data_IF_552154907912
#
_entry.id   IF_552154907912
#
_cell.length_a   1.000
_cell.length_b   1.000
_cell.length_c   1.000
_cell.angle_alpha   90.00
_cell.angle_beta   90.00
_cell.angle_gamma   90.00
#
_symmetry.space_group_name_H-M   'P 1'
#
loop_
_entity.id
_entity.type
_entity.pdbx_description
1 polymer ?
#
# COMPACT_ATOMS: atom_id res chain seq x y z
N UNK A 1 8.93 -17.28 -17.06
CA UNK A 1 9.35 -15.52 -16.94
C UNK A 1 10.37 -15.30 -15.60
N UNK A 2 11.92 -15.11 -16.19
CA UNK A 2 12.78 -14.78 -15.71
C UNK A 2 12.39 -14.03 -14.52
N UNK A 3 12.70 -14.33 -13.42
CA UNK A 3 13.12 -12.70 -12.39
C UNK A 3 13.25 -11.28 -12.30
N UNK A 4 12.45 -10.28 -12.18
CA UNK A 4 13.18 -9.36 -12.25
C UNK A 4 14.08 -9.09 -10.99
N UNK A 5 15.47 -8.52 -11.36
CA UNK A 5 16.07 -7.73 -9.98
C UNK A 5 15.42 -6.59 -9.41
N UNK A 6 15.60 -6.59 -8.47
CA UNK A 6 15.79 -5.45 -7.52
C UNK A 6 15.56 -4.02 -8.15
N UNK A 7 16.82 -4.03 -9.08
CA UNK A 7 16.78 -2.89 -9.54
C UNK A 7 16.11 -2.69 -11.01
N UNK A 8 15.60 -3.13 -11.38
CA UNK A 8 14.28 -3.58 -12.39
C UNK A 8 13.12 -3.04 -12.19
N UNK A 9 12.63 -3.60 -10.93
CA UNK A 9 12.09 -3.12 -10.10
C UNK A 9 11.24 -1.78 -9.96
N UNK A 10 12.49 -1.31 -9.34
CA UNK A 10 12.50 -0.04 -8.82
C UNK A 10 12.89 1.27 -10.31
N UNK A 11 12.85 0.74 -11.26
CA UNK A 11 12.76 1.58 -12.39
C UNK A 11 11.49 1.25 -13.02
N UNK A 12 10.79 0.30 -12.84
CA UNK A 12 9.16 -0.11 -13.20
C UNK A 12 8.40 0.60 -13.02
N UNK A 13 8.73 0.61 -11.56
CA UNK A 13 7.72 1.69 -10.54
C UNK A 13 7.55 2.78 -10.78
N UNK A 14 9.11 3.81 -11.14
CA UNK A 14 9.01 4.99 -11.48
C UNK A 14 8.75 5.17 -12.91
N UNK A 15 8.51 3.97 -13.52
CA UNK A 15 7.88 4.29 -15.57
C UNK A 15 6.62 4.78 -15.13
N UNK A 16 5.83 3.74 -14.00
CA UNK A 16 4.42 3.07 -13.99
C UNK A 16 3.77 4.69 -13.83
N UNK A 17 4.49 5.55 -13.08
CA UNK A 17 3.80 7.16 -12.44
C UNK A 17 4.46 8.16 -13.63
N UNK A 18 5.17 8.03 -14.05
CA UNK A 18 6.13 9.17 -14.40
C UNK A 18 5.48 9.10 -16.17
N UNK A 19 5.23 7.98 -16.83
CA UNK A 19 4.77 7.63 -18.16
C UNK A 19 5.77 7.70 -19.12
N UNK A 20 7.08 7.91 -18.87
CA UNK A 20 7.60 8.55 -19.66
C UNK A 20 9.71 7.63 -19.21
N UNK A 21 10.11 7.10 -19.87
CA UNK A 21 10.79 5.96 -20.04
C UNK A 21 12.10 6.72 -20.64
N UNK A 22 13.17 7.18 -19.80
CA UNK A 22 14.29 8.05 -19.89
C UNK A 22 15.68 6.80 -20.61
N UNK A 23 16.23 7.50 -21.82
CA UNK A 23 17.45 6.21 -22.24
C UNK A 23 17.90 5.83 -21.28
N UNK A 24 18.45 6.66 -20.37
CA UNK A 24 19.54 6.42 -19.35
C UNK A 24 19.20 5.10 -18.44
N UNK A 25 17.63 4.80 -18.11
CA UNK A 25 17.32 3.70 -17.10
C UNK A 25 17.10 2.32 -19.06
N UNK A 26 16.83 2.65 -19.83
CA UNK A 26 17.49 1.16 -20.78
C UNK A 26 18.39 0.87 -20.68
N UNK A 27 19.31 1.92 -20.70
CA UNK A 27 21.19 1.93 -20.49
C UNK A 27 21.20 0.73 -18.90
N UNK A 28 20.76 1.20 -17.84
CA UNK A 28 20.96 0.66 -16.49
C UNK A 28 20.65 -0.74 -16.32
N UNK A 29 18.90 -0.95 -17.44
CA UNK A 29 18.81 -2.22 -17.63
C UNK A 29 19.33 -3.31 -18.40
N UNK A 30 20.09 -2.49 -19.47
CA UNK A 30 21.58 -3.59 -19.37
C UNK A 30 20.76 -4.57 -20.47
N UNK A 31 20.00 -5.83 -20.53
CA UNK A 31 19.12 -7.61 -20.54
C UNK A 31 18.34 -6.70 -21.25
N UNK A 32 17.37 -6.40 -20.71
CA UNK A 32 15.73 -6.29 -21.71
C UNK A 32 16.27 -4.92 -22.38
N UNK A 33 15.10 -5.41 -23.92
CA UNK A 33 14.59 -4.68 -25.23
C UNK A 33 13.90 -3.49 -24.62
N UNK A 34 13.76 -2.39 -25.38
CA UNK A 34 13.13 -1.36 -24.65
C UNK A 34 11.34 -1.38 -25.12
N UNK A 35 10.96 -3.06 -26.04
CA UNK A 35 9.61 -3.40 -26.22
C UNK A 35 9.18 -3.69 -24.82
N UNK A 36 10.36 -4.95 -24.62
CA UNK A 36 9.83 -6.06 -23.44
C UNK A 36 10.14 -5.36 -21.91
N UNK A 37 10.80 -3.71 -22.36
CA UNK A 37 10.48 -2.54 -21.01
C UNK A 37 8.72 -2.16 -20.78
N UNK A 38 8.42 -1.97 -22.35
CA UNK A 38 7.35 -1.11 -22.05
C UNK A 38 6.29 -2.36 -21.88
N UNK A 39 6.22 -3.73 -22.37
CA UNK A 39 5.28 -4.95 -22.25
C UNK A 39 5.20 -4.75 -20.50
N UNK A 40 6.52 -4.70 -20.04
CA UNK A 40 6.79 -5.34 -18.22
C UNK A 40 5.58 -4.19 -17.50
N UNK A 41 6.17 -2.60 -18.44
CA UNK A 41 5.41 -1.34 -17.59
C UNK A 41 4.04 -1.57 -17.64
N UNK A 42 3.68 -2.07 -18.95
CA UNK A 42 2.11 -1.79 -19.44
C UNK A 42 1.36 -2.89 -18.04
N UNK A 43 1.94 -3.92 -18.08
CA UNK A 43 1.45 -5.65 -17.28
C UNK A 43 1.25 -4.73 -15.93
N UNK A 44 2.79 -4.27 -15.43
CA UNK A 44 2.32 -3.79 -14.01
C UNK A 44 1.58 -2.74 -13.97
N UNK A 45 1.44 -1.73 -14.65
CA UNK A 45 0.86 -0.56 -14.77
C UNK A 45 -1.03 -1.19 -14.34
N UNK A 46 -1.43 -2.36 -15.31
CA UNK A 46 -2.93 -2.83 -15.56
C UNK A 46 -2.56 -3.16 -13.77
N UNK A 47 -2.05 -4.10 -13.57
CA UNK A 47 -2.04 -5.09 -12.27
C UNK A 47 -2.64 -4.01 -11.27
N UNK A 48 -1.10 -3.01 -11.55
CA UNK A 48 -1.31 -1.59 -9.93
C UNK A 48 -2.71 -0.90 -10.32
N UNK A 49 -3.53 -1.13 -11.45
CA UNK A 49 -4.71 0.04 -11.61
C UNK A 49 -5.79 -1.16 -10.86
N UNK A 50 -5.50 -2.21 -11.44
CA UNK A 50 -6.93 -3.49 -10.96
C UNK A 50 -6.65 -3.43 -9.08
N UNK A 51 -5.56 -3.56 -8.79
CA UNK A 51 -5.39 -3.46 -6.75
C UNK A 51 -6.27 -2.44 -6.95
N UNK A 52 -5.50 -1.05 -7.18
CA UNK A 52 -6.21 0.47 -6.89
C UNK A 52 -7.48 0.07 -6.68
N UNK A 53 -8.95 -0.56 -8.01
CA UNK A 53 -9.98 -0.33 -7.95
C UNK A 53 -10.46 -1.24 -7.32
N UNK A 54 -9.88 -2.50 -7.15
CA UNK A 54 -10.39 -3.59 -5.82
C UNK A 54 -10.13 -2.46 -4.24
N UNK A 55 -9.26 -1.77 -4.00
CA UNK A 55 -9.03 -1.21 -2.44
C UNK A 55 -10.47 -0.31 -2.83
N UNK A 56 -10.39 0.50 -3.94
CA UNK A 56 -11.86 1.19 -3.55
C UNK A 56 -12.71 0.80 -3.51
N UNK A 57 -13.27 -0.34 -4.06
CA UNK A 57 -14.36 -1.23 -3.96
C UNK A 57 -14.17 -1.51 -2.01
N UNK A 58 -13.41 -2.04 -1.48
CA UNK A 58 -12.99 -2.29 -0.43
C UNK A 58 -13.60 -1.15 0.47
N UNK A 59 -12.61 -0.03 -0.07
CA UNK A 59 -13.44 1.32 1.20
C UNK A 59 -14.44 1.54 1.24
N UNK A 60 -15.27 1.39 0.13
CA UNK A 60 -16.47 2.26 -0.03
C UNK A 60 -17.43 1.20 0.67
N UNK A 61 -16.88 -0.52 0.81
CA UNK A 61 -17.28 -0.89 1.71
C UNK A 61 -17.40 -1.27 2.82
N UNK A 62 -16.21 -0.79 3.24
CA UNK A 62 -15.93 -0.46 4.60
C UNK A 62 -16.46 0.64 4.84
N UNK A 63 -17.22 1.60 4.27
CA UNK A 63 -17.90 3.14 4.88
C UNK A 63 -19.65 2.40 5.52
N UNK A 64 -19.80 1.00 5.26
CA UNK A 64 -20.94 0.81 5.36
C UNK A 64 -21.60 0.85 6.99
N UNK A 65 -22.47 1.24 7.17
CA UNK A 65 -22.69 1.38 8.76
C UNK A 65 -23.03 -0.02 9.47
N UNK A 66 -23.84 -1.20 8.37
CA UNK A 66 -24.43 -2.33 9.20
C UNK A 66 -23.21 -3.25 9.02
N UNK A 67 -22.01 -3.02 8.99
CA UNK A 67 -21.08 -3.88 8.61
C UNK A 67 -20.51 -4.42 10.32
N UNK A 68 -20.43 -5.97 10.43
CA UNK A 68 -19.77 -6.41 11.88
C UNK A 68 -18.56 -5.55 11.97
N UNK A 69 -18.33 -5.72 13.35
CA UNK A 69 -17.03 -4.81 13.56
C UNK A 69 -15.70 -6.01 13.60
N UNK A 70 -16.37 -7.62 13.92
CA UNK A 70 -15.27 -8.33 13.19
C UNK A 70 -14.69 -8.21 11.92
N UNK A 71 -15.80 -8.23 11.09
CA UNK A 71 -15.64 -8.26 9.59
C UNK A 71 -14.68 -7.14 9.15
N UNK A 72 -15.81 -5.67 9.87
CA UNK A 72 -14.93 -4.36 9.39
C UNK A 72 -13.52 -4.55 9.89
N UNK A 73 -12.65 -5.21 10.91
CA UNK A 73 -11.44 -5.55 11.46
C UNK A 73 -10.48 -5.80 10.32
N UNK A 74 -11.24 -7.42 10.19
CA UNK A 74 -10.55 -8.31 9.41
C UNK A 74 -10.13 -7.37 7.59
N UNK A 75 -11.42 -6.80 7.48
CA UNK A 75 -11.69 -6.38 5.70
C UNK A 75 -10.30 -4.88 6.16
N UNK A 76 -10.28 -4.27 7.03
CA UNK A 76 -9.26 -2.94 7.37
C UNK A 76 -7.61 -3.46 7.12
N UNK A 77 -7.06 -4.85 7.75
CA UNK A 77 -6.01 -5.40 7.95
C UNK A 77 -5.89 -5.50 6.20
N UNK A 78 -6.49 -6.72 5.44
CA UNK A 78 -6.78 -6.35 4.33
C UNK A 78 -6.60 -5.21 3.30
N UNK A 79 -6.91 -4.28 3.60
CA UNK A 79 -6.73 -2.90 2.75
C UNK A 79 -5.38 -1.91 3.62
N UNK A 80 -4.96 -2.28 4.36
CA UNK A 80 -3.84 -1.89 5.13
C UNK A 80 -2.56 -2.51 4.25
N UNK A 81 -2.93 -4.04 4.06
CA UNK A 81 -2.16 -4.98 3.60
C UNK A 81 -1.58 -4.55 2.05
N UNK A 82 -2.76 -4.38 0.86
CA UNK A 82 -2.82 -4.06 0.02
C UNK A 82 -2.44 -2.58 -0.29
N UNK A 83 -2.61 -1.75 0.61
CA UNK A 83 -2.41 -0.23 0.60
C UNK A 83 -0.83 -0.50 0.56
N UNK A 84 -0.10 -1.08 1.28
CA UNK A 84 1.37 -1.22 1.46
C UNK A 84 1.64 -1.79 0.21
N UNK A 85 1.70 -3.01 0.00
CA UNK A 85 1.88 -3.23 -1.52
C UNK A 85 1.78 -2.42 -2.74
N UNK A 86 1.07 -1.57 -2.62
CA UNK A 86 0.90 -0.66 -3.90
C UNK A 86 1.32 0.35 -3.15
N UNK A 87 1.63 1.30 -2.22
CA UNK A 87 2.70 2.02 -2.51
C UNK A 87 3.82 1.56 -1.95
N UNK A 88 4.31 0.70 -1.53
CA UNK A 88 6.01 0.65 -1.80
C UNK A 88 6.29 -0.77 -2.17
N UNK A 89 5.48 -1.25 -3.31
CA UNK A 89 5.38 -2.53 -4.23
C UNK A 89 6.20 -3.36 -3.91
N UNK A 90 5.94 -3.94 -2.60
CA UNK A 90 6.29 -4.69 -1.35
C UNK A 90 5.88 -6.07 -1.00
N UNK A 91 5.90 -7.21 -1.07
CA UNK A 91 4.85 -8.20 -0.33
C UNK A 91 5.07 -7.99 1.30
N UNK A 92 3.80 -7.79 1.93
CA UNK A 92 3.44 -7.88 3.06
C UNK A 92 4.16 -9.18 3.97
N UNK A 93 4.90 -8.86 4.81
CA UNK A 93 5.43 -10.15 5.76
C UNK A 93 4.52 -10.80 6.77
N UNK A 94 4.45 -11.73 7.25
CA UNK A 94 3.30 -12.24 8.10
C UNK A 94 3.58 -11.93 9.37
N UNK A 95 4.89 -11.46 10.01
CA UNK A 95 5.16 -10.07 11.55
C UNK A 95 4.27 -9.31 11.32
N UNK A 96 4.93 -8.69 9.98
CA UNK A 96 3.88 -7.43 10.02
C UNK A 96 2.59 -7.46 9.93
N UNK A 97 1.75 -8.22 9.23
CA UNK A 97 0.26 -8.68 9.35
C UNK A 97 -0.25 -8.90 10.53
N UNK A 98 0.72 -9.77 11.27
CA UNK A 98 0.29 -9.84 12.48
C UNK A 98 0.26 -8.31 13.55
N UNK A 99 1.17 -7.63 13.36
CA UNK A 99 1.51 -6.34 14.40
C UNK A 99 -0.15 -5.70 13.29
N UNK A 100 0.17 -5.15 12.69
CA UNK A 100 -1.64 -4.74 12.33
C UNK A 100 -2.46 -5.16 12.36
N UNK A 101 -2.72 -6.47 12.90
CA UNK A 101 -3.76 -7.24 13.57
C UNK A 101 -3.99 -6.72 14.61
N UNK A 102 -3.00 -7.04 15.71
CA UNK A 102 -2.93 -6.72 17.02
C UNK A 102 -3.22 -5.20 17.19
N UNK A 103 -2.80 -4.03 16.48
CA UNK A 103 -2.88 -3.15 16.59
C UNK A 103 -4.86 -2.74 16.32
N UNK A 104 -4.95 -2.59 15.02
CA UNK A 104 -6.59 -2.75 14.63
C UNK A 104 -7.47 -3.81 15.85
N UNK A 105 -7.00 -4.44 16.47
CA UNK A 105 -8.16 -4.72 17.60
C UNK A 105 -8.46 -3.93 18.77
N UNK A 106 -7.75 -2.89 18.13
CA UNK A 106 -8.06 -1.71 19.85
C UNK A 106 -8.61 -0.82 19.70
N UNK A 107 -9.01 -0.56 18.12
CA UNK A 107 -9.56 0.21 17.51
C UNK A 107 -11.46 0.04 17.12
N UNK A 108 -11.84 1.29 17.90
CA UNK A 108 -13.66 1.24 18.06
C UNK A 108 -14.14 1.03 16.26
N UNK A 109 -15.04 0.47 16.10
CA UNK A 109 -15.73 0.84 15.16
C UNK A 109 -15.90 2.26 14.05
N UNK A 110 -16.23 3.41 14.73
CA UNK A 110 -16.43 4.97 14.18
C UNK A 110 -14.34 4.87 13.83
N UNK A 111 -13.58 4.85 14.64
CA UNK A 111 -12.41 5.09 14.62
C UNK A 111 -11.52 4.36 13.08
N UNK A 112 -12.07 2.89 13.13
CA UNK A 112 -12.15 2.30 11.45
C UNK A 112 -12.80 3.13 10.43
N UNK A 113 -14.25 3.26 10.67
CA UNK A 113 -14.91 4.22 9.81
C UNK A 113 -14.04 5.00 9.48
N UNK A 114 -13.34 5.76 10.42
CA UNK A 114 -12.85 7.07 10.04
C UNK A 114 -11.74 7.12 9.50
N UNK A 115 -10.38 5.68 9.70
CA UNK A 115 -9.63 5.37 9.17
C UNK A 115 -9.87 5.29 7.46
N UNK A 116 -10.72 4.24 7.44
CA UNK A 116 -11.13 4.34 6.06
C UNK A 116 -11.40 5.32 4.96
N UNK A 117 -12.39 6.39 5.78
CA UNK A 117 -12.64 7.72 5.18
C UNK A 117 -11.76 8.45 4.42
N UNK A 118 -10.51 8.64 5.12
CA UNK A 118 -9.58 9.39 5.03
C UNK A 118 -9.10 9.15 3.63
N UNK A 119 -9.10 7.94 2.74
CA UNK A 119 -8.71 7.27 1.78
C UNK A 119 -9.78 7.51 0.51
N UNK A 120 -10.92 7.68 0.89
CA UNK A 120 -12.20 7.56 -0.04
C UNK A 120 -13.14 8.81 -0.19
N UNK A 121 -12.22 9.86 -0.76
CA UNK A 121 -13.18 10.82 -0.69
C UNK A 121 -13.16 11.30 -2.43
N UNK A 122 -13.50 10.77 -3.54
CA UNK A 122 -14.03 10.59 -5.04
C UNK A 122 -12.63 10.90 -5.81
N UNK A 123 -11.01 10.35 -5.53
CA UNK A 123 -9.87 10.45 -6.23
C UNK A 123 -9.45 9.77 -6.90
N UNK A 124 -8.25 10.75 -7.88
CA UNK A 124 -7.65 9.87 -8.91
C UNK A 124 -6.33 8.66 -8.39
N UNK A 125 -6.13 7.77 -9.24
CA UNK A 125 -5.08 6.94 -8.88
C UNK A 125 -4.21 7.78 -7.69
N UNK A 126 -2.95 8.94 -8.41
CA UNK A 126 -2.12 9.58 -7.58
C UNK A 126 -2.27 10.21 -6.20
N UNK A 127 -3.63 10.62 -5.93
CA UNK A 127 -4.48 11.35 -4.77
C UNK A 127 -4.55 10.73 -3.73
N UNK A 128 -5.27 9.12 -4.30
CA UNK A 128 -5.48 7.92 -3.30
C UNK A 128 -4.20 7.36 -2.78
N UNK A 129 -2.99 7.21 -3.55
CA UNK A 129 -1.51 6.95 -3.22
C UNK A 129 -1.19 7.95 -1.99
N UNK A 130 -1.55 8.81 -2.37
CA UNK A 130 -0.53 10.24 -1.45
C UNK A 130 -1.37 9.49 0.24
N UNK A 131 -2.72 9.75 -0.06
CA UNK A 131 -3.89 9.88 1.40
C UNK A 131 -3.87 8.30 1.74
N UNK A 132 -3.25 7.22 0.83
CA UNK A 132 -2.95 5.96 1.61
C UNK A 132 -1.43 6.12 2.16
N UNK A 133 -0.74 6.40 1.49
CA UNK A 133 0.76 6.65 2.45
C UNK A 133 0.26 7.32 3.80
N UNK A 134 -0.02 8.68 3.76
CA UNK A 134 -0.70 9.22 5.12
C UNK A 134 -0.79 8.41 5.98
N UNK A 135 -2.07 7.63 5.55
CA UNK A 135 -2.73 6.28 6.52
C UNK A 135 -1.79 5.33 7.09
N UNK A 136 -0.89 4.84 6.34
CA UNK A 136 -0.06 3.89 6.70
C UNK A 136 1.31 4.65 7.58
N UNK A 137 1.78 5.70 7.23
CA UNK A 137 2.62 6.71 8.38
C UNK A 137 1.81 6.91 9.74
N UNK A 138 0.34 7.52 9.96
CA UNK A 138 -0.02 7.51 10.88
C UNK A 138 -0.12 6.64 11.06
N UNK A 139 -0.66 5.33 11.01
CA UNK A 139 -0.87 3.90 11.85
C UNK A 139 0.61 3.47 12.35
N UNK A 140 1.51 3.13 11.38
CA UNK A 140 3.02 3.21 12.01
C UNK A 140 3.43 4.28 12.94
N UNK A 141 3.34 5.23 12.86
CA UNK A 141 3.33 6.81 14.08
C UNK A 141 2.73 6.07 15.20
N UNK A 142 1.99 5.71 15.10
CA UNK A 142 0.94 5.39 16.44
C UNK A 142 2.03 3.83 17.28
N UNK A 143 2.35 3.53 16.32
CA UNK A 143 3.23 2.45 16.89
C UNK A 143 4.82 2.69 17.66
N UNK A 144 5.21 3.83 16.79
CA UNK A 144 6.31 4.65 17.81
C UNK A 144 5.50 4.90 19.08
N UNK A 145 4.51 5.70 19.30
CA UNK A 145 3.63 6.14 20.40
C UNK A 145 3.73 5.26 21.45
N UNK A 146 3.24 3.99 20.65
CA UNK A 146 2.79 2.85 21.99
C UNK A 146 4.09 2.33 22.74
N UNK A 147 4.93 1.68 21.54
CA UNK A 147 6.33 1.42 21.94
C UNK A 147 7.20 2.20 22.73
N UNK A 148 6.84 3.54 22.87
CA UNK A 148 7.37 4.48 23.90
C UNK A 148 6.50 4.51 25.37
N UNK A 149 5.49 4.65 25.06
CA UNK A 149 4.36 4.09 26.44
C UNK A 149 4.70 2.77 26.83
N UNK A 150 5.01 2.05 26.23
CA UNK A 150 5.33 0.18 26.86
C UNK A 150 7.05 0.62 27.48
N UNK A 151 7.74 0.92 27.01
CA UNK A 151 9.06 1.04 27.91
C UNK A 151 9.66 2.72 27.59
N UNK A 152 9.59 3.20 28.99
CA UNK A 152 10.22 4.96 29.04
C UNK A 152 11.49 4.57 28.88
N UNK A 153 12.39 3.04 29.34
CA UNK A 153 14.02 3.04 29.97
C UNK A 153 14.38 2.65 28.54
N UNK A 154 13.83 2.59 27.32
CA UNK A 154 14.82 2.36 26.02
C UNK A 154 15.72 3.64 25.40
N UNK A 155 15.81 4.78 26.27
CA UNK A 155 17.15 5.28 26.25
C UNK A 155 18.19 5.18 27.22
N UNK A 156 18.58 3.90 27.45
CA UNK A 156 19.43 3.99 28.66
C UNK A 156 21.14 2.86 27.80
#
# INVERSE_FOLDING_TARGET
MEQLTECQRKILKNLIFDGDIPDEIIKETGSISQEQLRELVAESAIETREKMQRIRGLLHYLQQDSLQLEIRRHDTIDLICSLREVIYFWPVEMQEKMDITCRIQHYEERDLKKMASRLCIYEPDYIFLTQAKMLLDDFYANEFRNRYRENPLANR
#
